data_IF_008437967630
#
_entry.id   IF_008437967630
#
_cell.length_a   1.000
_cell.length_b   1.000
_cell.length_c   1.000
_cell.angle_alpha   90.00
_cell.angle_beta   90.00
_cell.angle_gamma   90.00
#
_symmetry.space_group_name_H-M   'P 1'
#
loop_
_entity.id
_entity.type
_entity.pdbx_description
1 polymer ?
#
# COMPACT_ATOMS: atom_id res chain seq x y z
N UNK A 1 -9.20 -18.78 -8.64
CA UNK A 1 -10.30 -17.66 -9.68
C UNK A 1 -10.60 -16.27 -8.54
N UNK A 2 -10.46 -16.26 -7.42
CA UNK A 2 -10.30 -15.04 -6.58
C UNK A 2 -9.90 -13.90 -6.49
N UNK A 3 -8.47 -14.74 -7.16
CA UNK A 3 -7.15 -14.05 -7.08
C UNK A 3 -7.11 -12.63 -8.33
N UNK A 4 -7.78 -13.25 -9.22
CA UNK A 4 -8.07 -12.77 -10.80
C UNK A 4 -8.76 -11.78 -10.90
N UNK A 5 -10.42 -12.14 -10.00
CA UNK A 5 -11.13 -10.76 -9.71
C UNK A 5 -10.50 -9.24 -8.62
N UNK A 6 -9.73 -10.09 -7.71
CA UNK A 6 -9.08 -9.24 -6.83
C UNK A 6 -8.05 -8.13 -7.45
N UNK A 7 -7.31 -8.89 -8.60
CA UNK A 7 -6.43 -7.86 -9.07
C UNK A 7 -7.06 -7.11 -10.15
N UNK A 8 -8.35 -7.39 -10.53
CA UNK A 8 -8.64 -6.50 -11.88
C UNK A 8 -9.79 -5.53 -11.05
N UNK A 9 -9.84 -5.40 -9.93
CA UNK A 9 -11.01 -4.51 -9.24
C UNK A 9 -9.74 -3.36 -8.61
N UNK A 10 -8.79 -4.06 -8.17
CA UNK A 10 -7.63 -3.52 -7.85
C UNK A 10 -6.80 -2.10 -9.16
N UNK A 11 -6.53 -3.16 -10.30
CA UNK A 11 -6.60 -1.97 -11.62
C UNK A 11 -7.67 -1.43 -11.85
N UNK A 12 -8.77 -1.85 -11.86
CA UNK A 12 -9.90 -0.18 -11.44
C UNK A 12 -10.13 0.72 -10.75
N UNK A 13 -9.32 0.29 -9.90
CA UNK A 13 -9.67 1.09 -8.56
C UNK A 13 -8.42 2.31 -9.46
N UNK A 14 -6.91 1.68 -9.24
CA UNK A 14 -5.79 2.93 -9.73
C UNK A 14 -6.53 3.78 -11.06
N UNK A 15 -6.90 2.86 -11.78
CA UNK A 15 -7.47 3.41 -13.37
C UNK A 15 -8.32 5.15 -12.82
N UNK A 16 -9.81 4.42 -11.92
CA UNK A 16 -10.64 5.22 -11.27
C UNK A 16 -10.06 6.79 -10.68
N UNK A 17 -9.02 6.41 -10.17
CA UNK A 17 -8.56 7.49 -9.20
C UNK A 17 -7.56 7.84 -9.87
N UNK A 18 -7.12 7.81 -11.56
CA UNK A 18 -6.36 9.02 -12.07
C UNK A 18 -7.07 9.78 -12.70
N UNK A 19 -8.73 9.12 -13.40
CA UNK A 19 -9.65 9.66 -14.65
C UNK A 19 -10.29 10.56 -13.17
N UNK A 20 -10.21 10.48 -12.27
CA UNK A 20 -10.97 11.66 -10.95
C UNK A 20 -10.11 12.48 -11.03
N UNK A 21 -8.76 12.26 -10.82
CA UNK A 21 -7.80 13.31 -10.51
C UNK A 21 -7.71 14.33 -11.71
N UNK A 22 -7.52 13.89 -13.03
CA UNK A 22 -7.67 14.58 -14.42
C UNK A 22 -8.37 15.05 -14.80
N UNK A 23 -9.99 14.41 -14.42
CA UNK A 23 -10.91 15.20 -14.17
C UNK A 23 -11.46 16.75 -13.52
N UNK A 24 -11.40 16.70 -12.27
CA UNK A 24 -11.10 17.36 -10.59
C UNK A 24 -9.85 18.56 -11.43
N UNK A 25 -8.63 17.98 -11.82
CA UNK A 25 -7.65 18.98 -12.51
C UNK A 25 -8.75 20.18 -13.17
N UNK A 26 -8.73 19.23 -14.63
CA UNK A 26 -9.49 19.62 -15.71
C UNK A 26 -10.43 20.58 -15.43
N UNK A 27 -11.77 20.25 -14.47
CA UNK A 27 -12.57 21.12 -14.17
C UNK A 27 -12.12 22.39 -12.96
N UNK A 28 -10.96 22.93 -12.65
CA UNK A 28 -10.53 23.87 -11.93
C UNK A 28 -9.83 24.54 -13.03
N UNK A 29 -10.38 25.88 -13.41
CA UNK A 29 -10.18 26.90 -14.12
C UNK A 29 -8.75 27.60 -13.66
N UNK A 30 -8.89 27.59 -12.52
CA UNK A 30 -7.39 28.54 -11.26
C UNK A 30 -6.88 27.52 -10.39
N UNK A 31 -5.63 27.62 -10.30
CA UNK A 31 -4.98 26.40 -9.18
C UNK A 31 -5.69 27.56 -7.68
N UNK A 32 -4.67 26.29 -6.22
CA UNK A 32 -5.43 26.79 -5.51
C UNK A 32 -4.65 28.80 -5.44
N UNK A 33 -4.97 29.47 -5.34
CA UNK A 33 -4.41 31.09 -5.32
C UNK A 33 -5.11 31.52 -3.66
N UNK A 34 -5.70 30.85 -3.06
CA UNK A 34 -6.30 31.49 -1.99
C UNK A 34 -5.74 29.96 -0.75
N UNK A 35 -4.77 30.25 0.01
CA UNK A 35 -5.43 29.33 1.14
C UNK A 35 -6.53 29.07 1.79
N UNK A 36 -7.33 27.23 1.06
CA UNK A 36 -7.98 27.04 1.32
C UNK A 36 -8.85 26.78 2.66
N UNK A 37 -8.36 27.70 3.95
CA UNK A 37 -8.56 27.41 5.46
C UNK A 37 -10.04 26.45 5.29
N UNK A 38 -9.79 25.49 5.71
CA UNK A 38 -10.80 24.08 6.49
C UNK A 38 -11.80 24.26 5.78
N UNK A 39 -12.41 24.44 4.86
CA UNK A 39 -13.27 24.43 3.71
C UNK A 39 -13.97 23.21 3.43
N UNK A 40 -13.58 22.03 4.55
CA UNK A 40 -14.07 20.82 4.16
C UNK A 40 -13.33 19.65 3.70
N UNK A 41 -12.23 20.31 3.04
CA UNK A 41 -11.12 19.35 2.41
C UNK A 41 -9.85 19.41 3.13
N UNK A 42 -9.51 17.96 3.82
CA UNK A 42 -8.15 17.78 4.85
C UNK A 42 -6.55 17.65 3.67
N UNK A 43 -5.89 17.58 4.37
CA UNK A 43 -4.42 17.38 3.49
C UNK A 43 -4.80 16.45 3.01
N UNK A 44 -5.44 14.98 3.41
CA UNK A 44 -4.98 13.58 2.85
C UNK A 44 -6.12 13.73 1.71
N UNK A 45 -7.08 14.71 1.65
CA UNK A 45 -8.16 14.34 0.68
C UNK A 45 -7.60 15.25 -0.86
N UNK A 46 -6.71 16.32 -0.48
CA UNK A 46 -5.98 16.92 -1.61
C UNK A 46 -4.56 16.08 -1.99
N UNK A 47 -4.18 15.46 -0.88
CA UNK A 47 -3.11 14.37 -1.42
C UNK A 47 -3.12 13.35 -1.83
N UNK A 48 -4.22 12.32 -2.18
CA UNK A 48 -5.29 11.34 -2.28
C UNK A 48 -3.88 10.81 -3.82
N UNK A 49 -4.20 11.26 -4.78
CA UNK A 49 -3.62 11.55 -6.05
C UNK A 49 -1.97 10.85 -5.90
N UNK A 50 -1.51 12.29 -5.34
CA UNK A 50 -0.07 12.09 -4.88
C UNK A 50 0.19 10.59 -3.88
N UNK A 51 -0.30 9.86 -3.59
CA UNK A 51 -0.50 8.78 -2.28
C UNK A 51 -0.64 7.75 -2.95
N UNK A 52 -2.12 8.06 -3.99
CA UNK A 52 -2.01 6.91 -5.16
C UNK A 52 -0.97 6.27 -5.69
N UNK A 53 0.18 7.04 -5.90
CA UNK A 53 1.40 7.31 -7.62
C UNK A 53 2.21 6.77 -6.33
N UNK A 54 2.53 7.31 -4.92
CA UNK A 54 3.76 6.56 -4.30
C UNK A 54 2.83 5.23 -4.11
N UNK A 55 2.24 4.71 -3.88
CA UNK A 55 1.46 3.50 -3.45
C UNK A 55 2.16 2.32 -4.92
N UNK A 56 1.47 2.70 -5.93
CA UNK A 56 1.50 2.71 -7.20
C UNK A 56 3.24 1.93 -7.62
N UNK A 57 3.58 3.40 -7.32
CA UNK A 57 5.38 2.78 -7.39
C UNK A 57 5.93 2.01 -6.15
N UNK A 58 6.05 1.82 -5.46
CA UNK A 58 6.18 1.26 -4.67
C UNK A 58 5.22 -0.29 -4.93
N UNK A 59 4.19 -0.51 -4.91
CA UNK A 59 4.04 -1.48 -6.07
C UNK A 59 4.16 -2.03 -7.01
N UNK A 60 5.18 -1.63 -8.14
CA UNK A 60 5.85 -1.83 -8.89
C UNK A 60 7.00 -2.84 -8.35
N UNK A 61 7.53 -1.80 -7.86
CA UNK A 61 9.30 -2.13 -7.34
C UNK A 61 9.03 -3.46 -6.78
N UNK A 62 7.44 -3.73 -5.49
CA UNK A 62 7.62 -5.14 -5.35
C UNK A 62 7.27 -6.30 -5.35
N UNK A 63 6.52 -6.25 -6.83
CA UNK A 63 5.82 -7.20 -7.65
C UNK A 63 7.43 -7.02 -8.31
N UNK A 64 8.08 -6.45 -8.74
CA UNK A 64 9.48 -6.96 -9.38
C UNK A 64 10.43 -7.65 -8.71
N UNK A 65 10.53 -7.04 -7.21
CA UNK A 65 11.62 -7.93 -6.48
C UNK A 65 10.98 -9.22 -5.88
N UNK A 66 9.81 -9.34 -5.71
CA UNK A 66 8.91 -11.02 -5.58
C UNK A 66 8.25 -11.74 -6.16
N UNK A 67 7.40 -10.66 -6.79
CA UNK A 67 6.39 -11.62 -7.77
C UNK A 67 6.83 -12.57 -9.01
N UNK A 68 8.12 -11.54 -9.61
CA UNK A 68 7.74 -11.75 -10.70
C UNK A 68 9.21 -12.95 -10.61
N UNK A 69 10.32 -12.87 -9.62
CA UNK A 69 11.09 -14.01 -9.68
C UNK A 69 10.75 -15.44 -9.09
N UNK A 70 9.48 -15.09 -8.33
CA UNK A 70 8.80 -16.24 -8.12
C UNK A 70 8.15 -16.70 -8.51
N UNK A 71 7.31 -16.15 -9.60
CA UNK A 71 6.10 -16.80 -10.38
C UNK A 71 6.48 -16.91 -12.07
N UNK A 72 7.29 -15.92 -12.46
CA UNK A 72 7.36 -15.99 -13.73
C UNK A 72 8.74 -16.07 -14.24
N UNK A 73 10.14 -15.42 -13.58
CA UNK A 73 11.42 -15.92 -13.71
C UNK A 73 11.96 -17.14 -13.61
N UNK A 74 11.44 -17.71 -11.85
CA UNK A 74 11.66 -18.69 -11.15
C UNK A 74 13.14 -18.70 -11.05
N UNK A 75 13.69 -17.62 -10.25
CA UNK A 75 14.90 -17.37 -10.18
C UNK A 75 15.32 -17.70 -8.48
N UNK A 76 14.16 -17.80 -7.97
CA UNK A 76 14.94 -17.80 -6.63
C UNK A 76 15.30 -19.19 -6.15
N UNK A 77 16.12 -19.38 -5.06
CA UNK A 77 16.92 -20.57 -4.36
C UNK A 77 15.53 -20.73 -4.12
N UNK A 78 15.54 -22.59 -4.23
CA UNK A 78 14.63 -23.53 -3.76
C UNK A 78 14.97 -24.43 -2.27
N UNK A 79 14.45 -24.21 -1.51
CA UNK A 79 14.93 -25.09 -0.25
C UNK A 79 13.46 -26.30 -0.06
N UNK A 80 14.29 -27.43 0.37
CA UNK A 80 13.19 -28.15 0.77
C UNK A 80 13.27 -27.85 2.04
N UNK A 81 11.27 -27.40 2.77
CA UNK A 81 11.15 -27.79 3.77
C UNK A 81 10.99 -29.16 4.31
N UNK A 82 10.71 -29.64 5.43
CA UNK A 82 9.77 -30.77 5.75
C UNK A 82 10.42 -32.15 5.78
N UNK A 83 11.19 -32.03 5.30
CA UNK A 83 12.06 -33.37 4.87
C UNK A 83 11.09 -34.13 3.90
N UNK A 84 10.18 -33.94 2.90
CA UNK A 84 9.32 -34.42 2.12
C UNK A 84 9.39 -34.49 0.71
N UNK A 85 10.69 -33.93 0.32
CA UNK A 85 11.08 -34.67 -0.96
C UNK A 85 10.56 -33.03 -1.95
N UNK A 86 9.75 -32.08 -1.55
CA UNK A 86 9.30 -31.14 -2.34
C UNK A 86 10.06 -29.60 -2.12
N UNK A 87 11.15 -29.23 -3.31
CA UNK A 87 10.99 -28.12 -3.20
C UNK A 87 10.52 -26.56 -3.27
N UNK A 88 10.43 -25.69 -2.44
CA UNK A 88 9.86 -24.46 -2.55
C UNK A 88 10.61 -23.93 -3.01
N UNK A 89 10.41 -21.96 -3.81
CA UNK A 89 11.01 -21.12 -3.54
C UNK A 89 11.09 -20.05 -2.18
N UNK A 90 12.40 -20.08 -1.92
CA UNK A 90 12.40 -19.31 -0.67
C UNK A 90 12.76 -18.03 -0.39
N UNK A 91 11.63 -17.58 0.00
CA UNK A 91 11.08 -15.98 -0.85
C UNK A 91 11.57 -15.29 0.74
N UNK A 92 12.14 -16.08 1.59
CA UNK A 92 12.49 -15.52 3.35
C UNK A 92 13.56 -15.19 2.85
N UNK A 93 14.63 -15.87 2.09
CA UNK A 93 16.10 -15.75 1.75
C UNK A 93 15.95 -14.34 1.18
N UNK A 94 14.96 -14.31 -0.04
CA UNK A 94 15.21 -13.24 -0.96
C UNK A 94 14.53 -11.96 -0.48
N UNK A 95 13.72 -11.97 0.37
CA UNK A 95 12.85 -10.79 1.55
C UNK A 95 14.83 -10.14 2.02
N UNK A 96 15.44 -11.20 3.19
CA UNK A 96 16.06 -10.88 3.70
C UNK A 96 17.26 -10.30 2.58
N UNK A 97 17.42 -10.54 1.84
CA UNK A 97 18.95 -9.98 1.08
C UNK A 97 18.25 -9.17 0.36
N UNK A 98 17.10 -8.66 -0.02
CA UNK A 98 16.64 -7.27 -0.57
C UNK A 98 16.73 -6.28 0.25
N UNK A 99 16.44 -6.68 1.70
CA UNK A 99 16.17 -5.83 2.89
C UNK A 99 17.77 -5.08 3.34
N UNK A 100 19.17 -5.70 2.98
CA UNK A 100 20.17 -5.37 3.37
C UNK A 100 20.87 -4.30 2.89
N UNK A 101 19.68 -3.45 1.68
CA UNK A 101 19.99 -2.11 1.46
C UNK A 101 18.98 -1.09 1.75
N UNK A 102 19.88 -0.32 2.76
CA UNK A 102 19.12 0.67 3.64
C UNK A 102 18.55 1.94 2.55
N UNK A 103 18.77 1.78 1.53
CA UNK A 103 18.23 2.40 0.57
C UNK A 103 16.66 1.81 0.01
N UNK A 104 16.29 0.59 -0.25
CA UNK A 104 15.52 0.05 -0.58
C UNK A 104 14.60 -0.57 0.59
N UNK A 105 14.83 -0.58 1.88
CA UNK A 105 14.37 -0.12 2.90
C UNK A 105 13.57 1.28 3.24
N UNK A 106 14.37 2.41 3.05
CA UNK A 106 13.80 3.56 3.18
C UNK A 106 12.46 4.01 1.95
N UNK A 107 13.06 3.09 1.07
CA UNK A 107 11.59 3.15 -0.44
C UNK A 107 10.40 2.02 -0.17
N UNK A 108 10.66 1.43 0.85
CA UNK A 108 10.03 0.74 1.56
C UNK A 108 8.59 1.33 2.42
N UNK A 109 9.73 2.03 3.49
CA UNK A 109 9.16 2.93 4.43
C UNK A 109 8.43 4.32 3.89
N UNK A 110 8.60 4.80 2.80
CA UNK A 110 7.55 5.74 2.04
C UNK A 110 6.69 5.06 1.67
N UNK A 111 6.70 4.03 0.88
CA UNK A 111 5.49 3.34 0.06
C UNK A 111 4.65 2.91 1.32
N UNK A 112 4.82 1.95 2.90
CA UNK A 112 4.31 2.02 3.56
C UNK A 112 3.48 3.17 4.04
N UNK A 113 4.55 4.57 4.63
CA UNK A 113 3.28 5.83 4.80
C UNK A 113 2.62 5.72 3.86
N UNK A 114 2.83 6.38 2.31
CA UNK A 114 1.89 6.58 1.40
C UNK A 114 0.33 6.30 1.96
N UNK A 115 0.84 4.39 1.85
CA UNK A 115 -0.57 3.61 2.40
C UNK A 115 -1.04 3.78 3.34
N UNK A 116 -0.41 3.96 4.65
CA UNK A 116 -0.58 4.47 5.75
C UNK A 116 -2.06 5.79 5.89
N UNK A 117 -1.69 6.93 5.10
CA UNK A 117 -2.41 8.22 5.03
C UNK A 117 -3.35 7.62 3.78
N UNK A 118 -2.99 6.91 2.77
CA UNK A 118 -4.20 6.20 1.61
C UNK A 118 -5.12 5.39 2.10
N UNK A 119 -5.24 4.76 3.30
CA UNK A 119 -5.94 3.82 3.85
C UNK A 119 -6.97 5.14 4.83
N UNK A 120 -6.31 5.32 5.92
CA UNK A 120 -6.95 6.15 6.85
C UNK A 120 -8.09 7.19 6.25
N UNK A 121 -7.80 7.69 4.82
CA UNK A 121 -8.65 8.59 4.45
C UNK A 121 -9.55 8.03 3.18
N UNK A 122 -9.24 6.75 2.55
CA UNK A 122 -10.01 5.85 1.90
C UNK A 122 -11.07 5.05 2.96
N UNK A 123 -10.75 4.53 3.98
CA UNK A 123 -11.75 3.94 4.43
C UNK A 123 -12.66 5.02 5.25
N UNK A 124 -12.48 6.01 5.56
CA UNK A 124 -13.49 6.91 5.81
C UNK A 124 -14.20 7.16 4.85
N UNK A 125 -13.54 7.46 3.80
CA UNK A 125 -14.46 7.93 2.16
C UNK A 125 -15.44 6.98 1.61
N UNK A 126 -14.86 6.01 1.87
CA UNK A 126 -15.90 4.65 1.16
C UNK A 126 -17.30 4.60 1.81
N UNK A 127 -17.06 4.57 3.32
CA UNK A 127 -17.95 4.47 3.94
C UNK A 127 -19.48 5.58 4.27
N UNK A 128 -18.35 6.82 3.46
CA UNK A 128 -19.49 7.56 3.25
C UNK A 128 -20.19 7.68 1.68
N UNK A 129 -19.45 6.96 0.78
CA UNK A 129 -19.86 6.91 -0.59
C UNK A 129 -21.29 5.65 -0.73
N UNK A 130 -21.12 5.04 0.43
CA UNK A 130 -21.92 3.39 0.07
C UNK A 130 -23.27 4.82 1.28
N UNK A 131 -23.48 5.33 1.41
CA UNK A 131 -24.72 6.40 2.57
C UNK A 131 -24.42 6.08 3.91
N UNK A 132 -23.73 5.79 4.53
CA UNK A 132 -23.19 5.66 6.15
C UNK A 132 -23.17 7.60 6.31
N UNK A 133 -24.80 8.04 6.98
CA UNK A 133 -24.69 9.56 7.36
C UNK A 133 -24.60 9.82 8.74
N UNK A 134 -24.70 8.89 9.34
CA UNK A 134 -24.98 8.76 10.69
C UNK A 134 -23.83 9.44 11.54
N UNK A 135 -23.52 10.46 12.64
CA UNK A 135 -22.34 10.77 13.14
C UNK A 135 -21.96 9.86 14.01
N UNK A 136 -22.89 9.20 14.74
CA UNK A 136 -21.93 8.01 16.05
C UNK A 136 -21.41 6.77 15.15
N UNK A 137 -22.37 6.18 13.58
CA UNK A 137 -21.67 4.51 13.17
C UNK A 137 -20.55 5.24 12.54
N UNK A 138 -20.38 6.83 11.79
CA UNK A 138 -18.98 7.20 11.47
C UNK A 138 -17.99 7.58 11.96
N UNK A 139 -18.31 7.89 13.57
CA UNK A 139 -17.52 7.96 14.47
C UNK A 139 -16.61 6.31 14.84
N UNK A 140 -17.52 5.36 15.31
CA UNK A 140 -16.91 3.88 14.91
C UNK A 140 -16.05 3.46 13.64
N UNK A 141 -16.69 3.84 13.11
CA UNK A 141 -15.89 2.90 11.36
C UNK A 141 -14.39 3.97 11.22
N UNK A 142 -14.63 5.52 11.99
CA UNK A 142 -13.62 5.62 12.24
C UNK A 142 -12.45 5.69 12.50
N UNK A 143 -12.74 5.10 13.95
CA UNK A 143 -12.15 4.27 14.94
C UNK A 143 -11.04 3.05 14.44
N UNK A 144 -12.42 2.46 13.93
CA UNK A 144 -11.97 1.22 13.49
C UNK A 144 -10.85 1.41 11.93
N UNK A 145 -10.98 2.01 10.99
CA UNK A 145 -10.49 2.71 10.37
C UNK A 145 -9.22 2.96 10.59
N UNK A 146 -8.85 3.50 11.54
CA UNK A 146 -7.32 3.99 11.82
C UNK A 146 -6.44 2.75 12.69
N UNK A 147 -6.76 2.21 13.65
CA UNK A 147 -6.82 1.00 14.20
C UNK A 147 -6.62 0.05 12.90
N UNK A 148 -7.12 -0.24 12.10
CA UNK A 148 -6.59 -0.94 10.97
C UNK A 148 -5.74 -0.61 10.05
N UNK A 149 -5.55 0.68 9.82
CA UNK A 149 -4.61 1.16 9.32
C UNK A 149 -3.07 1.16 10.52
N UNK A 150 -3.17 1.57 11.52
CA UNK A 150 -1.91 1.77 12.26
C UNK A 150 -1.13 0.26 12.22
N UNK A 151 -2.32 -0.90 12.94
CA UNK A 151 -1.76 -2.43 12.80
C UNK A 151 -0.89 -2.58 11.74
N UNK A 152 -2.19 -2.20 10.72
CA UNK A 152 -1.24 -3.12 8.82
C UNK A 152 -0.11 -2.41 8.42
N UNK A 153 -0.35 -1.07 8.81
CA UNK A 153 1.49 -0.31 8.46
C UNK A 153 2.38 -0.40 8.66
N UNK A 154 2.19 -0.65 10.23
CA UNK A 154 3.02 -1.22 11.18
C UNK A 154 3.53 -2.34 11.29
N UNK A 155 2.84 -3.60 10.91
CA UNK A 155 3.81 -4.75 10.77
C UNK A 155 4.28 -4.99 9.10
N UNK A 156 3.66 -3.72 8.41
CA UNK A 156 4.59 -4.25 6.76
C UNK A 156 6.06 -2.88 6.99
N UNK A 157 6.02 -2.25 8.21
CA UNK A 157 7.15 -1.64 8.53
C UNK A 157 8.12 -2.22 9.06
N UNK A 158 7.67 -2.94 9.98
CA UNK A 158 8.47 -4.25 11.09
C UNK A 158 9.33 -4.72 9.79
N UNK A 159 8.86 -5.35 9.22
CA UNK A 159 9.36 -6.91 7.96
C UNK A 159 10.77 -5.81 7.27
N UNK A 160 10.54 -4.76 6.62
CA UNK A 160 11.86 -4.61 6.23
C UNK A 160 13.09 -4.24 7.18
N UNK A 161 12.68 -3.12 8.12
CA UNK A 161 13.32 -3.05 9.45
C UNK A 161 14.39 -3.89 10.37
N UNK A 162 13.26 -5.00 11.02
CA UNK A 162 13.55 -5.98 11.62
C UNK A 162 14.49 -6.99 10.43
N UNK A 163 14.94 -7.23 9.42
CA UNK A 163 15.82 -7.85 8.49
C UNK A 163 16.96 -6.84 7.92
N UNK A 164 16.83 -5.46 8.33
CA UNK A 164 18.04 -4.49 8.14
C UNK A 164 18.49 -4.56 9.30
N UNK A 165 18.44 -4.99 10.84
CA UNK A 165 18.59 -4.80 11.47
C UNK A 165 19.11 -5.89 12.11
N UNK A 166 18.76 -6.84 11.38
CA UNK A 166 19.20 -8.46 12.04
C UNK A 166 18.90 -8.92 12.91
N UNK A 167 17.31 -8.45 13.35
CA UNK A 167 16.78 -8.90 14.08
C UNK A 167 16.10 -10.42 13.87
N UNK A 168 16.07 -10.50 12.29
CA UNK A 168 15.29 -11.84 11.84
C UNK A 168 16.56 -12.20 11.28
N UNK A 169 17.33 -13.59 11.25
CA UNK A 169 18.03 -13.54 10.13
C UNK A 169 17.73 -14.79 9.29
N UNK A 170 17.71 -15.45 8.34
CA UNK A 170 17.63 -16.53 7.67
C UNK A 170 19.19 -17.50 8.46
N UNK A 171 18.57 -18.61 9.17
CA UNK A 171 19.57 -19.69 10.14
C UNK A 171 20.41 -18.84 10.29
#
# INVERSE_FOLDING_TARGET
MIFKWLFAFFLLHIIQGYVVEISNRKKRKTGYQVGLGNRGSTWMSRSMAILGTLIFLYLIMHISQFWIPSRVTGTLEEKEYLNNGRQYHDLFLKMYQTFQSGLIVILYLVGVSALFFHLIHGFHAAFRSIGVHNKKYLAVLKGLGYGFSVIVCLLFALMPVSMYFQWVSPY
#
